data_IF_787665653882
#
_entry.id   IF_787665653882
#
_cell.length_a   1.000
_cell.length_b   1.000
_cell.length_c   1.000
_cell.angle_alpha   90.00
_cell.angle_beta   90.00
_cell.angle_gamma   90.00
#
_symmetry.space_group_name_H-M   'P 1'
#
loop_
_entity.id
_entity.type
_entity.pdbx_description
1 polymer ?
#
# COMPACT_ATOMS: atom_id res chain seq x y z
N UNK A 1 1.52 16.01 29.97
CA UNK A 1 2.84 14.72 29.80
C UNK A 1 2.06 14.09 29.46
N UNK A 2 0.93 13.32 29.85
CA UNK A 2 0.12 12.22 29.46
C UNK A 2 -0.18 13.02 27.96
N UNK A 3 -0.86 13.63 27.22
CA UNK A 3 -1.44 13.95 25.97
C UNK A 3 -0.34 13.73 24.82
N UNK A 4 0.87 14.12 25.45
CA UNK A 4 2.04 14.11 24.41
C UNK A 4 2.60 13.43 23.72
N UNK A 5 2.21 12.03 25.05
CA UNK A 5 2.79 10.63 24.90
C UNK A 5 2.09 9.84 23.97
N UNK A 6 0.66 9.84 24.41
CA UNK A 6 -0.55 9.20 23.09
C UNK A 6 0.04 9.82 22.09
N UNK A 7 0.07 11.15 21.49
CA UNK A 7 -0.08 11.96 20.28
C UNK A 7 1.30 11.31 19.85
N UNK A 8 2.60 10.67 20.23
CA UNK A 8 3.72 10.58 19.97
C UNK A 8 3.36 8.98 19.50
N UNK A 9 2.36 8.24 20.51
CA UNK A 9 2.14 6.72 20.35
C UNK A 9 1.45 6.56 18.93
N UNK A 10 0.14 7.61 18.63
CA UNK A 10 -0.67 7.85 17.69
C UNK A 10 -0.08 8.01 16.58
N UNK A 11 1.15 9.10 16.27
CA UNK A 11 2.55 9.12 15.15
C UNK A 11 3.22 7.29 15.46
N UNK A 12 3.61 7.08 16.19
CA UNK A 12 4.77 5.74 15.69
C UNK A 12 3.67 4.28 15.31
N UNK A 13 2.57 4.78 15.66
CA UNK A 13 1.15 3.96 14.74
C UNK A 13 1.41 3.68 13.37
N UNK A 14 0.96 5.10 13.41
CA UNK A 14 1.09 5.09 11.55
C UNK A 14 2.28 5.14 10.92
N UNK A 15 3.46 5.72 11.69
CA UNK A 15 4.74 5.26 10.96
C UNK A 15 5.17 3.81 10.55
N UNK A 16 4.71 3.47 11.73
CA UNK A 16 5.33 1.80 11.73
C UNK A 16 4.49 1.06 10.32
N UNK A 17 3.69 1.80 9.33
CA UNK A 17 3.19 1.41 8.37
C UNK A 17 4.08 1.07 7.08
N UNK A 18 5.40 1.93 7.22
CA UNK A 18 6.40 2.02 6.81
C UNK A 18 7.21 0.86 6.67
N UNK A 19 7.41 0.11 7.69
CA UNK A 19 7.68 -1.54 7.17
C UNK A 19 7.76 -2.19 6.45
N UNK A 20 6.48 -1.98 5.69
CA UNK A 20 6.24 -2.17 4.20
C UNK A 20 7.39 -2.38 3.28
N UNK A 21 8.41 -1.45 3.55
CA UNK A 21 9.53 -0.98 2.37
C UNK A 21 10.37 -2.12 2.84
N UNK A 22 10.26 -3.15 4.21
CA UNK A 22 11.72 -3.79 4.47
C UNK A 22 11.19 -5.26 4.71
N UNK A 23 9.68 -5.53 4.84
CA UNK A 23 9.66 -6.72 4.61
C UNK A 23 7.99 -6.96 4.41
N UNK A 24 7.63 -7.76 3.13
CA UNK A 24 6.15 -8.45 2.64
C UNK A 24 5.25 -8.01 3.83
N UNK A 25 4.26 -7.51 3.66
CA UNK A 25 3.06 -7.42 4.65
C UNK A 25 3.32 -6.42 5.84
N UNK A 26 4.50 -6.06 5.97
CA UNK A 26 4.90 -4.69 7.10
C UNK A 26 3.88 -4.21 7.41
N UNK A 27 3.29 -3.34 6.22
CA UNK A 27 2.58 -2.27 6.11
C UNK A 27 1.68 -2.41 7.14
N UNK A 28 0.67 -4.06 7.30
CA UNK A 28 -0.14 -4.20 7.85
C UNK A 28 0.42 -4.70 9.51
N UNK A 29 1.43 -5.85 9.39
CA UNK A 29 1.84 -6.43 10.75
C UNK A 29 2.01 -5.17 11.95
N UNK A 30 3.33 -4.68 11.43
CA UNK A 30 3.97 -3.52 12.01
C UNK A 30 2.58 -2.55 13.10
N UNK A 31 1.63 -2.09 11.95
CA UNK A 31 0.89 -1.16 12.70
C UNK A 31 -0.57 -1.84 13.44
N UNK A 32 -0.64 -2.80 13.15
CA UNK A 32 -1.20 -4.03 14.21
C UNK A 32 -0.25 -4.38 15.63
N UNK A 33 0.32 -5.16 15.69
CA UNK A 33 1.48 -5.22 16.53
C UNK A 33 1.42 -4.27 17.38
N UNK A 34 1.45 -2.89 17.00
CA UNK A 34 1.93 -1.42 17.61
C UNK A 34 0.27 -1.38 18.09
N UNK A 35 -0.89 -1.11 17.26
CA UNK A 35 -2.08 -0.84 18.34
C UNK A 35 -2.52 -1.67 19.07
N UNK A 36 -2.55 -3.23 18.90
CA UNK A 36 -2.71 -4.22 19.98
C UNK A 36 -1.64 -4.31 21.32
N UNK A 37 -0.56 -3.40 20.96
CA UNK A 37 0.17 -2.93 22.56
C UNK A 37 -0.22 -1.78 22.85
N UNK A 38 -0.78 -1.06 22.36
CA UNK A 38 -1.47 0.57 22.45
C UNK A 38 -2.92 1.30 22.68
N UNK A 39 -3.56 -0.23 22.19
CA UNK A 39 -4.64 0.15 22.55
C UNK A 39 -5.63 -0.04 23.66
N UNK A 40 -5.05 -0.39 24.78
CA UNK A 40 -5.48 -0.11 26.20
C UNK A 40 -5.36 0.94 27.25
N UNK A 41 -4.17 2.03 26.31
CA UNK A 41 -4.09 2.77 26.91
C UNK A 41 -4.85 4.38 26.65
N UNK A 42 -5.60 4.41 25.68
CA UNK A 42 -6.53 5.50 25.14
C UNK A 42 -7.09 4.80 24.34
N UNK A 43 -8.79 5.52 24.28
CA UNK A 43 -9.83 5.38 23.01
C UNK A 43 -9.22 6.35 22.17
N UNK A 44 -8.09 7.13 22.67
CA UNK A 44 -7.41 7.82 21.06
C UNK A 44 -6.78 6.90 19.57
N UNK A 45 -5.89 6.19 20.90
CA UNK A 45 -4.99 4.80 20.33
C UNK A 45 -5.58 4.10 19.85
N UNK A 46 -6.88 3.56 20.20
CA UNK A 46 -7.73 2.38 19.96
C UNK A 46 -8.04 2.68 18.34
N UNK A 47 -8.57 3.66 18.32
CA UNK A 47 -9.41 4.59 17.04
C UNK A 47 -8.34 4.75 15.91
N UNK A 48 -7.23 5.30 16.34
CA UNK A 48 -5.80 5.66 15.64
C UNK A 48 -5.44 4.22 14.90
N UNK A 49 -4.94 3.38 15.92
CA UNK A 49 -4.78 1.99 15.50
C UNK A 49 -5.79 1.13 14.64
N UNK A 50 -6.85 1.20 14.72
CA UNK A 50 -8.04 0.58 13.80
C UNK A 50 -8.02 1.43 12.74
N UNK A 51 -7.93 2.75 12.58
CA UNK A 51 -7.33 3.52 11.01
C UNK A 51 -6.54 2.94 10.46
N UNK A 52 -5.86 3.23 10.83
CA UNK A 52 -4.10 2.67 10.07
C UNK A 52 -4.37 1.42 9.54
N UNK A 53 -4.79 0.22 10.73
CA UNK A 53 -4.43 -1.44 10.10
C UNK A 53 -5.65 -1.27 8.94
N UNK A 54 -7.00 -0.70 9.19
CA UNK A 54 -8.06 -0.75 7.69
C UNK A 54 -7.74 -0.45 6.73
N UNK A 55 -6.93 1.09 6.85
CA UNK A 55 -6.36 2.00 5.20
C UNK A 55 -4.96 0.80 4.71
N UNK A 56 -4.41 -0.20 5.60
CA UNK A 56 -3.32 -1.06 4.90
C UNK A 56 -3.61 -2.27 4.78
N UNK A 57 -4.40 -2.69 5.11
CA UNK A 57 -5.32 -3.70 4.36
C UNK A 57 -6.20 -3.14 3.09
N UNK A 58 -7.11 -2.33 3.45
CA UNK A 58 -7.71 -1.98 2.00
C UNK A 58 -6.80 -1.49 0.90
N UNK A 59 -5.45 -0.74 1.43
CA UNK A 59 -4.64 -0.32 -0.13
C UNK A 59 -3.61 -1.48 -0.58
N UNK A 60 -3.54 -2.71 0.43
CA UNK A 60 -2.84 -3.70 0.10
C UNK A 60 -3.87 -4.44 -0.60
N UNK A 61 -4.98 -5.03 -0.53
CA UNK A 61 -6.15 -5.14 -1.24
C UNK A 61 -6.55 -4.83 -2.63
N UNK A 62 -6.12 -2.82 -2.48
CA UNK A 62 -6.06 -2.08 -4.09
C UNK A 62 -5.31 -2.59 -4.93
N UNK A 63 -4.04 -2.70 -4.24
CA UNK A 63 -2.26 -2.47 -5.36
C UNK A 63 -2.56 -4.38 -5.43
N UNK A 64 -3.22 -5.24 -4.91
CA UNK A 64 -3.05 -6.57 -5.25
C UNK A 64 -4.18 -6.41 -6.41
N UNK A 65 -5.73 -6.26 -6.47
CA UNK A 65 -6.54 -6.09 -7.39
C UNK A 65 -6.19 -5.55 -8.67
N UNK A 66 -5.10 -4.27 -8.60
CA UNK A 66 -4.69 -3.19 -9.39
C UNK A 66 -3.81 -4.41 -10.20
N UNK A 67 -2.55 -5.10 -9.73
CA UNK A 67 -1.69 -6.41 -10.17
C UNK A 67 -2.11 -7.20 -11.03
N UNK A 68 -3.68 -7.96 -10.55
CA UNK A 68 -4.12 -9.08 -10.87
C UNK A 68 -4.35 -8.55 -12.50
N UNK A 69 -5.16 -7.50 -12.76
CA UNK A 69 -6.30 -7.03 -13.63
C UNK A 69 -4.49 -6.43 -14.90
N UNK A 70 -3.51 -6.47 -14.37
CA UNK A 70 -2.32 -6.43 -15.11
C UNK A 70 -1.22 -7.84 -15.76
N UNK A 71 -1.36 -8.39 -15.16
CA UNK A 71 -0.81 -9.75 -15.29
C UNK A 71 -1.38 -10.63 -16.38
N UNK A 72 -2.52 -10.30 -17.07
CA UNK A 72 -2.94 -11.03 -18.27
C UNK A 72 -2.17 -9.92 -19.21
N UNK A 73 -2.28 -8.84 -19.23
CA UNK A 73 -1.81 -7.51 -19.70
C UNK A 73 -0.87 -7.92 -20.21
N UNK A 74 0.10 -8.05 -19.35
CA UNK A 74 1.52 -8.29 -19.23
C UNK A 74 1.96 -9.86 -19.98
N UNK A 75 0.98 -11.07 -19.63
CA UNK A 75 0.96 -12.04 -21.11
C UNK A 75 0.95 -11.81 -21.88
N UNK A 76 -0.37 -11.43 -21.92
CA UNK A 76 -0.84 -11.53 -23.69
C UNK A 76 0.12 -10.59 -24.55
N UNK A 77 0.49 -9.71 -23.67
CA UNK A 77 1.70 -9.09 -25.32
C UNK A 77 2.83 -10.07 -25.36
N UNK A 78 3.59 -10.79 -24.21
CA UNK A 78 4.33 -11.60 -24.00
C UNK A 78 3.97 -13.00 -25.20
N UNK A 79 3.09 -13.25 -25.22
CA UNK A 79 2.36 -14.25 -25.72
C UNK A 79 1.83 -13.96 -26.85
N UNK A 80 1.23 -12.79 -26.91
CA UNK A 80 0.84 -12.01 -29.28
C UNK A 80 2.12 -12.27 -29.75
N UNK A 81 2.86 -12.08 -29.38
CA UNK A 81 4.43 -11.89 -30.15
C UNK A 81 5.01 -13.11 -30.52
N UNK A 82 4.64 -14.17 -29.59
CA UNK A 82 5.39 -15.62 -29.84
C UNK A 82 4.42 -16.64 -30.89
N UNK A 83 3.24 -16.27 -31.30
CA UNK A 83 2.57 -17.17 -32.54
C UNK A 83 3.75 -17.64 -33.19
N UNK A 84 5.36 -17.14 -33.02
CA UNK A 84 5.59 -18.22 -34.30
C UNK A 84 6.97 -18.71 -33.16
N UNK A 85 6.55 -19.04 -32.35
CA UNK A 85 7.80 -19.92 -31.20
C UNK A 85 7.93 -20.88 -31.37
N UNK A 86 6.26 -22.04 -32.00
CA UNK A 86 6.73 -23.04 -32.42
C UNK A 86 7.89 -23.44 -33.45
N UNK A 87 8.01 -22.11 -34.42
CA UNK A 87 8.58 -22.57 -35.38
C UNK A 87 10.12 -21.54 -35.73
N UNK A 88 10.48 -20.93 -34.17
CA UNK A 88 11.74 -20.34 -34.52
C UNK A 88 12.63 -20.59 -32.68
N UNK A 89 13.63 -21.59 -32.84
CA UNK A 89 14.38 -21.64 -31.46
C UNK A 89 15.53 -20.20 -31.28
N UNK A 90 14.28 -19.07 -31.18
CA UNK A 90 15.07 -17.88 -30.54
C UNK A 90 13.89 -17.34 -30.05
N UNK A 91 14.74 -16.90 -28.68
CA UNK A 91 13.50 -16.02 -27.26
C UNK A 91 13.82 -14.77 -27.40
N UNK A 92 13.30 -14.42 -28.81
CA UNK A 92 13.72 -12.71 -28.92
C UNK A 92 12.30 -11.46 -27.92
N UNK A 93 12.89 -11.28 -26.97
CA UNK A 93 12.70 -10.29 -26.01
C UNK A 93 12.65 -8.88 -26.91
N UNK A 94 11.77 -8.47 -27.65
CA UNK A 94 11.79 -6.95 -28.62
C UNK A 94 10.76 -6.48 -28.03
N UNK A 95 10.80 -5.39 -27.13
CA UNK A 95 10.07 -4.42 -26.83
C UNK A 95 9.67 -3.52 -28.08
N UNK A 96 9.11 -3.53 -28.78
CA UNK A 96 8.30 -2.60 -29.35
C UNK A 96 7.17 -1.28 -28.67
N UNK A 97 7.55 -0.42 -29.78
CA UNK A 97 7.16 0.85 -28.73
C UNK A 97 5.75 0.67 -28.21
N UNK A 98 4.85 -0.15 -28.79
CA UNK A 98 3.52 -0.42 -28.41
C UNK A 98 3.11 -1.01 -26.86
N UNK A 99 4.35 -1.99 -26.65
CA UNK A 99 4.97 -2.77 -25.57
C UNK A 99 5.52 -1.38 -24.14
N UNK A 100 6.00 -0.35 -24.85
CA UNK A 100 7.17 0.55 -24.07
C UNK A 100 5.83 1.26 -23.85
N UNK A 101 4.73 2.20 -24.27
CA UNK A 101 3.61 2.74 -23.66
C UNK A 101 3.14 2.00 -22.71
N UNK A 102 2.70 0.70 -22.93
CA UNK A 102 1.64 -0.19 -21.81
C UNK A 102 2.48 -0.24 -20.68
N UNK A 103 3.86 -0.59 -21.07
CA UNK A 103 4.93 -1.03 -19.52
C UNK A 103 4.88 1.13 -18.77
N UNK A 104 5.16 1.65 -19.51
CA UNK A 104 5.09 3.47 -19.06
C UNK A 104 3.84 3.28 -18.64
N UNK A 105 2.88 3.51 -18.97
CA UNK A 105 1.60 3.76 -18.37
C UNK A 105 1.69 2.60 -17.11
N UNK A 106 1.76 1.68 -17.29
CA UNK A 106 1.52 0.92 -15.88
C UNK A 106 2.29 1.00 -14.79
N UNK A 107 3.70 1.56 -15.04
CA UNK A 107 4.98 1.83 -13.91
C UNK A 107 3.93 3.72 -13.44
N UNK A 108 3.79 4.59 -14.44
CA UNK A 108 3.11 5.55 -13.77
C UNK A 108 2.12 5.41 -13.05
N UNK A 109 0.74 4.52 -13.45
CA UNK A 109 0.13 4.15 -12.38
C UNK A 109 -0.03 3.85 -11.17
N UNK A 110 0.94 2.58 -11.16
CA UNK A 110 1.89 1.88 -10.00
C UNK A 110 2.60 3.08 -9.01
N UNK A 111 3.43 4.11 -9.71
CA UNK A 111 3.91 5.02 -8.86
C UNK A 111 2.74 5.91 -8.48
N UNK A 112 1.83 6.27 -9.13
CA UNK A 112 0.62 7.49 -8.42
C UNK A 112 -0.02 6.84 -7.48
N UNK A 113 -0.13 5.08 -7.42
CA UNK A 113 -0.82 4.78 -5.89
C UNK A 113 0.04 4.72 -4.97
N UNK A 114 1.47 4.21 -5.13
CA UNK A 114 2.67 4.22 -4.06
C UNK A 114 2.23 5.95 -3.63
N UNK A 115 2.85 6.77 -4.41
CA UNK A 115 3.17 7.85 -3.70
C UNK A 115 1.88 8.44 -2.87
N UNK A 116 0.77 8.34 -3.53
CA UNK A 116 -0.53 8.34 -2.94
C UNK A 116 -0.58 8.18 -1.28
N UNK A 117 -0.59 6.84 -1.30
CA UNK A 117 -0.21 5.97 -0.03
C UNK A 117 0.54 6.18 1.05
N UNK A 118 2.19 6.59 0.87
CA UNK A 118 2.73 7.29 1.50
C UNK A 118 2.67 9.19 2.07
N UNK A 119 2.43 9.44 0.89
CA UNK A 119 1.55 10.56 1.47
C UNK A 119 0.49 10.78 2.40
N UNK A 120 -0.50 9.96 2.15
CA UNK A 120 -1.50 9.34 3.67
C UNK A 120 -0.98 9.28 4.83
N UNK A 121 -0.28 8.09 4.40
CA UNK A 121 0.60 7.97 5.91
C UNK A 121 1.40 8.84 6.36
N UNK A 122 1.86 9.94 5.82
CA UNK A 122 2.42 11.23 6.50
C UNK A 122 1.87 11.96 6.83
N UNK A 123 0.66 12.23 6.24
CA UNK A 123 -0.61 13.14 6.65
C UNK A 123 -1.18 13.05 7.87
N UNK A 124 -1.74 11.31 7.88
CA UNK A 124 -2.00 10.76 8.91
C UNK A 124 -1.52 11.25 10.35
N UNK A 125 0.26 10.32 10.12
CA UNK A 125 1.00 10.56 11.18
C UNK A 125 0.98 11.72 12.01
N UNK A 126 1.43 12.78 11.23
CA UNK A 126 1.56 14.43 11.69
C UNK A 126 0.27 14.97 12.28
N UNK A 127 -1.08 14.50 12.07
CA UNK A 127 -2.42 14.99 12.59
C UNK A 127 -2.37 14.06 13.90
N UNK A 128 -1.90 13.21 13.74
CA UNK A 128 -2.11 11.94 15.23
C UNK A 128 -0.96 12.50 16.15
N UNK A 129 -0.17 12.47 15.71
CA UNK A 129 1.06 13.75 16.30
C UNK A 129 0.54 15.22 17.28
N UNK A 130 -0.24 15.86 16.43
CA UNK A 130 -0.89 17.23 17.04
C UNK A 130 -2.49 16.49 17.79
N UNK A 131 -2.66 15.12 17.74
CA UNK A 131 -3.87 14.92 18.76
C UNK A 131 -5.01 14.99 17.88
N UNK A 132 -4.77 14.95 16.44
CA UNK A 132 -6.14 14.86 15.79
C UNK A 132 -6.71 13.97 15.11
N UNK A 133 -8.07 13.18 15.46
CA UNK A 133 -8.63 12.16 14.52
C UNK A 133 -8.67 12.18 13.43
N UNK A 134 -7.62 11.21 12.79
CA UNK A 134 -7.25 11.17 10.93
C UNK A 134 -8.41 9.92 10.85
N UNK A 135 -9.15 10.05 9.62
CA UNK A 135 -9.88 9.26 8.84
C UNK A 135 -9.06 9.10 7.54
N UNK A 136 -8.43 7.63 6.73
CA UNK A 136 -7.99 7.70 5.83
C UNK A 136 -8.87 7.64 4.71
N UNK A 137 -9.13 8.20 3.74
CA UNK A 137 -9.85 7.91 2.47
C UNK A 137 -9.79 6.39 1.76
N UNK A 138 -11.09 6.26 1.27
CA UNK A 138 -11.26 5.19 0.53
C UNK A 138 -10.87 3.34 1.32
N UNK A 139 -11.14 3.72 2.93
CA UNK A 139 -10.54 2.99 4.08
C UNK A 139 -11.94 1.87 3.82
N UNK A 140 -12.33 0.60 3.22
CA UNK A 140 -12.89 -0.28 3.94
C UNK A 140 -12.52 -0.70 5.88
N UNK A 141 -13.68 -0.72 6.34
CA UNK A 141 -13.77 -1.10 8.01
C UNK A 141 -14.14 -2.64 8.25
N UNK A 142 -12.62 -3.14 8.20
CA UNK A 142 -12.54 -4.61 8.71
C UNK A 142 -12.75 -4.53 10.02
N UNK A 143 -12.18 -3.71 10.90
CA UNK A 143 -12.12 -3.92 12.18
C UNK A 143 -13.08 -2.66 13.17
N UNK A 144 -13.72 -2.91 14.03
CA UNK A 144 -15.06 -1.83 13.86
C UNK A 144 -14.52 -1.39 15.30
#
# INVERSE_FOLDING_TARGET
MKKNTENTNAFLIHISAFAGFIFPFGNIITPLIAWQTLKDRSHFLDEQGKEVVNFNISYTLYVFLLTLTFIPFAIGSIFRKNHDFWNSNHFNFDFGFDNIFGFIGLVSITSIVYLTGIALVIIASLKAKEGENYKYPFTIKFIK
#
